data_IF_868605393225
#
_entry.id   IF_868605393225
#
_cell.length_a   1.000
_cell.length_b   1.000
_cell.length_c   1.000
_cell.angle_alpha   90.00
_cell.angle_beta   90.00
_cell.angle_gamma   90.00
#
_symmetry.space_group_name_H-M   'P 1'
#
loop_
_entity.id
_entity.type
_entity.pdbx_description
1 polymer ?
#
# COMPACT_ATOMS: atom_id res chain seq x y z
N UNK A 1 0.10 -11.98 7.20
CA UNK A 1 0.02 -12.80 5.65
C UNK A 1 1.05 -12.51 4.93
N UNK A 2 2.47 -13.45 4.91
CA UNK A 2 2.95 -13.20 3.58
C UNK A 2 2.92 -14.01 2.95
N UNK A 3 2.79 -13.64 1.82
CA UNK A 3 2.72 -14.72 0.62
C UNK A 3 3.71 -14.91 -0.37
N UNK A 4 4.15 -15.79 -1.39
CA UNK A 4 5.54 -15.49 -2.14
C UNK A 4 5.73 -14.13 -2.59
N UNK A 5 4.41 -13.35 -3.43
CA UNK A 5 4.64 -12.52 -3.93
C UNK A 5 4.18 -11.21 -3.12
N UNK A 6 3.47 -11.13 -1.61
CA UNK A 6 3.29 -10.13 -1.17
C UNK A 6 3.61 -9.94 0.59
N UNK A 7 3.91 -8.82 0.74
CA UNK A 7 4.78 -8.70 1.78
C UNK A 7 4.43 -7.20 2.25
N UNK A 8 3.94 -7.20 3.83
CA UNK A 8 3.32 -5.89 3.91
C UNK A 8 4.43 -5.32 5.36
N UNK A 9 4.49 -4.06 5.42
CA UNK A 9 4.92 -3.40 6.97
C UNK A 9 4.02 -2.41 6.96
N UNK A 10 3.47 -2.33 8.52
CA UNK A 10 3.01 -0.99 9.40
C UNK A 10 3.93 -0.22 9.59
N UNK A 11 3.90 1.22 9.27
CA UNK A 11 4.74 2.28 9.93
C UNK A 11 3.63 3.01 10.64
N UNK A 12 3.65 3.03 11.68
CA UNK A 12 2.02 4.35 12.55
C UNK A 12 0.73 3.85 11.70
N UNK A 13 0.79 5.11 11.19
CA UNK A 13 -0.79 4.84 10.15
C UNK A 13 -0.33 4.19 8.48
N UNK A 14 0.73 4.17 8.57
CA UNK A 14 1.12 3.86 7.00
C UNK A 14 0.95 2.39 6.71
N UNK A 15 0.23 1.46 5.49
CA UNK A 15 0.42 0.17 5.62
C UNK A 15 1.38 0.33 4.29
N UNK A 16 2.70 -0.55 4.44
CA UNK A 16 3.64 -0.41 2.98
C UNK A 16 3.38 -1.84 2.60
N UNK A 17 2.67 -2.01 1.42
CA UNK A 17 2.26 -3.33 0.63
C UNK A 17 3.03 -3.49 -0.69
N UNK A 18 4.09 -4.79 -0.53
CA UNK A 18 5.09 -4.84 -1.52
C UNK A 18 4.68 -5.82 -2.21
N UNK A 19 3.92 -5.87 -3.59
CA UNK A 19 3.80 -6.77 -4.46
C UNK A 19 4.76 -6.82 -5.65
N UNK A 20 5.83 -8.14 -5.35
CA UNK A 20 7.26 -8.78 -6.07
C UNK A 20 6.34 -8.65 -8.07
N UNK A 21 5.41 -8.99 -7.73
CA UNK A 21 4.73 -9.32 -9.10
C UNK A 21 3.88 -8.07 -9.38
N UNK A 22 2.89 -8.10 -10.73
CA UNK A 22 2.01 -6.87 -10.87
C UNK A 22 0.93 -7.21 -9.92
N UNK A 23 0.19 -5.67 -9.12
CA UNK A 23 -0.87 -5.58 -8.43
C UNK A 23 -2.00 -6.68 -8.52
N UNK A 24 -2.39 -6.48 -9.63
CA UNK A 24 -3.38 -7.37 -10.38
C UNK A 24 -3.41 -8.92 -10.06
N UNK A 25 -2.48 -9.49 -10.57
CA UNK A 25 -1.56 -10.67 -9.46
C UNK A 25 -1.99 -11.07 -8.13
N UNK A 26 -2.01 -9.96 -7.53
CA UNK A 26 -2.22 -10.08 -5.74
C UNK A 26 -3.56 -10.62 -5.61
N UNK A 27 -4.11 -11.54 -4.35
CA UNK A 27 -5.41 -11.20 -4.05
C UNK A 27 -5.32 -10.36 -3.06
N UNK A 28 -4.44 -9.29 -2.75
CA UNK A 28 -5.02 -8.47 -1.92
C UNK A 28 -5.70 -6.91 -3.11
N UNK A 29 -6.45 -6.20 -2.31
CA UNK A 29 -7.31 -5.08 -2.62
C UNK A 29 -7.69 -4.41 -1.96
N UNK A 30 -7.59 -2.89 -2.44
CA UNK A 30 -8.38 -2.37 -1.18
C UNK A 30 -9.47 -2.36 -0.80
N UNK A 31 -10.21 -2.93 -1.06
CA UNK A 31 -11.74 -3.66 -0.45
C UNK A 31 -11.02 -4.86 0.74
N UNK A 32 -10.30 -5.89 0.33
CA UNK A 32 -9.62 -6.21 1.19
C UNK A 32 -9.33 -5.98 2.65
N UNK A 33 -7.96 -4.92 2.65
CA UNK A 33 -7.45 -4.09 2.91
C UNK A 33 -8.63 -3.22 4.27
N UNK A 34 -9.71 -2.98 3.71
CA UNK A 34 -10.37 -2.04 4.32
C UNK A 34 -11.39 -2.89 5.25
N UNK A 35 -12.14 -4.30 4.87
CA UNK A 35 -12.48 -5.06 5.32
C UNK A 35 -11.67 -5.63 6.79
N UNK A 36 -10.52 -5.58 5.99
CA UNK A 36 -9.43 -6.37 7.12
C UNK A 36 -8.69 -5.08 8.35
N UNK A 37 -9.41 -4.12 7.88
CA UNK A 37 -9.20 -2.40 9.09
C UNK A 37 -10.47 -1.73 9.70
N UNK A 38 -11.47 -2.32 9.17
CA UNK A 38 -12.36 -1.71 9.96
C UNK A 38 -12.53 -0.26 9.40
N UNK A 39 -11.79 -0.01 8.38
CA UNK A 39 -11.53 1.42 8.23
C UNK A 39 -11.19 1.86 6.49
N UNK A 40 -11.80 3.14 6.11
CA UNK A 40 -11.83 3.50 4.55
C UNK A 40 -10.06 3.19 4.02
N UNK A 41 -9.72 3.02 2.85
CA UNK A 41 -8.08 2.92 2.57
C UNK A 41 -8.19 3.48 1.72
N UNK A 42 -6.78 4.04 1.11
CA UNK A 42 -6.74 4.84 -0.35
C UNK A 42 -5.05 4.07 -0.24
N UNK A 43 -4.80 3.07 -1.53
CA UNK A 43 -4.42 2.69 -1.72
C UNK A 43 -3.22 3.48 -3.05
N UNK A 44 -2.38 3.98 -2.84
CA UNK A 44 -1.16 4.78 -4.05
C UNK A 44 0.01 3.84 -4.22
N UNK A 45 0.14 3.68 -5.73
CA UNK A 45 1.60 3.66 -5.75
C UNK A 45 2.89 3.85 -5.62
N UNK A 46 3.90 3.71 -5.46
CA UNK A 46 5.26 4.36 -4.91
C UNK A 46 5.42 5.65 -5.39
N UNK A 47 5.77 5.35 -6.65
CA UNK A 47 5.96 6.50 -7.60
C UNK A 47 4.57 7.96 -6.93
N UNK A 48 3.99 7.71 -7.30
CA UNK A 48 2.67 8.52 -6.75
C UNK A 48 3.10 9.54 -5.08
N UNK A 49 3.27 8.06 -3.91
CA UNK A 49 4.13 8.58 -2.91
C UNK A 49 5.01 9.55 -2.83
N UNK A 50 5.84 9.20 -3.91
CA UNK A 50 7.22 9.80 -3.88
C UNK A 50 7.06 11.64 -4.52
N UNK A 51 5.88 11.29 -5.75
CA UNK A 51 6.18 12.63 -6.20
C UNK A 51 5.02 13.78 -5.22
N UNK A 52 4.08 13.14 -4.56
CA UNK A 52 3.71 13.91 -3.21
C UNK A 52 4.63 14.23 -2.28
N UNK A 53 5.81 13.21 -1.92
CA UNK A 53 6.87 13.64 -0.88
C UNK A 53 7.83 14.94 -1.59
N UNK A 54 7.67 14.86 -2.38
CA UNK A 54 8.47 15.98 -3.50
C UNK A 54 7.81 17.06 -3.68
N UNK A 55 6.66 16.99 -4.16
CA UNK A 55 5.88 18.25 -4.00
C UNK A 55 5.43 19.35 -2.65
N UNK A 56 5.23 18.26 -1.26
CA UNK A 56 4.77 18.76 -0.37
C UNK A 56 5.99 18.73 1.07
N UNK A 57 7.14 18.15 1.05
CA UNK A 57 7.99 18.18 1.91
C UNK A 57 8.96 18.86 1.39
N UNK A 58 9.46 19.34 -0.02
CA UNK A 58 9.86 20.52 0.08
C UNK A 58 9.02 21.86 0.01
N UNK A 59 9.83 22.09 1.62
CA UNK A 59 9.40 23.62 1.97
C UNK A 59 10.57 23.77 2.73
#
# INVERSE_FOLDING_TARGET
MKTDIDDFHIHGRELYWLCRKKQSESKISNVVLEKALGLKTTLRGINTINKMAEKYIAK
#
